data_IF_270388011445
#
_entry.id   IF_270388011445
#
_cell.length_a   1.000
_cell.length_b   1.000
_cell.length_c   1.000
_cell.angle_alpha   90.00
_cell.angle_beta   90.00
_cell.angle_gamma   90.00
#
_symmetry.space_group_name_H-M   'P 1'
#
loop_
_entity.id
_entity.type
_entity.pdbx_description
1 polymer ?
#
# COMPACT_ATOMS: atom_id res chain seq x y z
N UNK A 1 2.97 -4.87 42.16
CA UNK A 1 3.85 -4.42 41.24
C UNK A 1 4.01 -5.10 39.91
N UNK A 2 3.03 -4.10 38.91
CA UNK A 2 2.92 -4.41 37.05
C UNK A 2 3.70 -3.26 36.75
N UNK A 3 4.73 -4.23 36.25
CA UNK A 3 6.14 -3.30 35.33
C UNK A 3 5.14 -2.76 34.25
N UNK A 4 4.84 -1.94 33.63
CA UNK A 4 4.62 -1.80 32.32
C UNK A 4 6.02 -1.30 31.61
N UNK A 5 6.24 -2.14 30.66
CA UNK A 5 6.91 -2.04 29.76
C UNK A 5 6.70 -0.89 28.26
N UNK A 6 7.45 0.21 28.83
CA UNK A 6 7.72 1.58 27.73
C UNK A 6 8.19 1.30 26.96
N UNK A 7 7.65 0.54 25.53
CA UNK A 7 8.93 0.37 24.49
C UNK A 7 8.53 1.73 23.86
N UNK A 8 9.79 2.26 23.99
CA UNK A 8 9.92 3.76 22.90
C UNK A 8 10.18 3.22 22.32
N UNK A 9 9.56 3.25 21.03
CA UNK A 9 10.08 2.50 19.86
C UNK A 9 10.71 3.83 19.14
N UNK A 10 11.77 3.96 18.63
CA UNK A 10 12.39 4.61 18.09
C UNK A 10 11.42 4.76 16.69
N UNK A 11 10.46 5.98 16.20
CA UNK A 11 10.53 5.80 14.83
C UNK A 11 11.09 6.26 14.02
N UNK A 12 11.25 5.26 13.07
CA UNK A 12 12.04 4.96 12.13
C UNK A 12 11.37 5.84 10.77
N UNK A 13 11.18 6.85 10.31
CA UNK A 13 10.96 7.21 8.91
C UNK A 13 10.75 6.47 8.00
N UNK A 14 9.58 6.71 7.66
CA UNK A 14 9.89 5.32 6.13
C UNK A 14 10.96 5.30 5.58
N UNK A 15 11.31 5.19 4.51
CA UNK A 15 12.35 5.63 3.27
C UNK A 15 11.30 5.90 2.30
N UNK A 16 11.58 6.45 1.38
CA UNK A 16 10.94 6.73 0.06
C UNK A 16 10.69 5.46 -0.77
N UNK A 17 11.54 5.07 -0.80
CA UNK A 17 11.23 3.93 -2.07
C UNK A 17 11.29 2.48 -0.93
N UNK A 18 9.84 1.99 -0.92
CA UNK A 18 9.56 1.01 0.08
C UNK A 18 9.28 0.35 -1.10
N UNK A 19 9.83 -1.69 -0.16
CA UNK A 19 9.53 -2.80 -0.54
C UNK A 19 8.16 -3.58 -1.05
N UNK A 20 7.55 -4.16 -1.53
CA UNK A 20 6.26 -5.10 -1.69
C UNK A 20 5.53 -5.12 -0.24
N UNK A 21 6.75 -5.74 0.65
CA UNK A 21 6.11 -5.97 2.17
C UNK A 21 5.51 -4.48 2.45
N UNK A 22 6.38 -3.54 2.70
CA UNK A 22 5.94 -2.40 3.05
C UNK A 22 5.31 -1.28 2.41
N UNK A 23 4.88 -1.67 1.27
CA UNK A 23 3.94 -1.26 -0.13
C UNK A 23 2.43 -1.66 0.66
N UNK A 24 2.58 -3.22 0.53
CA UNK A 24 1.35 -3.87 0.90
C UNK A 24 0.85 -3.29 2.23
N UNK A 25 1.50 -3.37 3.18
CA UNK A 25 0.95 -2.54 4.99
C UNK A 25 1.15 -1.66 4.45
N UNK A 26 1.76 -0.37 3.80
CA UNK A 26 1.28 0.76 3.51
C UNK A 26 0.04 1.18 2.94
N UNK A 27 -0.50 0.65 2.31
CA UNK A 27 -1.65 0.93 1.56
C UNK A 27 -2.91 -0.24 2.11
N UNK A 28 -2.98 -1.03 2.80
CA UNK A 28 -3.81 -2.43 3.63
C UNK A 28 -3.68 -2.90 2.84
N UNK A 29 -3.14 -3.27 1.26
CA UNK A 29 -3.56 -4.26 0.92
C UNK A 29 -2.83 -5.65 0.91
N UNK A 30 -2.98 -6.69 0.36
CA UNK A 30 -1.99 -7.43 0.52
C UNK A 30 -0.59 -8.10 -0.60
N UNK A 31 0.19 -8.80 -0.39
CA UNK A 31 1.50 -8.78 -0.79
C UNK A 31 0.79 -9.52 -2.52
N UNK A 32 -0.20 -10.54 -2.33
CA UNK A 32 -0.57 -11.52 -3.91
C UNK A 32 -1.62 -10.47 -4.54
N UNK A 33 -1.95 -9.27 -3.84
CA UNK A 33 -2.59 -8.12 -5.01
C UNK A 33 -1.65 -8.11 -5.35
N UNK A 34 -0.68 -7.08 -4.79
CA UNK A 34 0.38 -6.95 -5.80
C UNK A 34 1.02 -7.13 -6.73
N UNK A 35 1.44 -8.49 -6.53
CA UNK A 35 1.71 -9.72 -7.18
C UNK A 35 0.99 -9.91 -8.63
N UNK A 36 -0.22 -10.32 -8.23
CA UNK A 36 -0.86 -10.51 -9.31
C UNK A 36 -1.40 -9.36 -10.40
N UNK A 37 -1.67 -8.07 -9.63
CA UNK A 37 -1.75 -7.11 -10.46
C UNK A 37 -0.59 -6.70 -11.18
N UNK A 38 0.56 -6.75 -11.05
CA UNK A 38 1.77 -6.57 -11.83
C UNK A 38 2.12 -7.84 -13.12
N UNK A 39 1.00 -8.99 -13.00
CA UNK A 39 1.28 -9.92 -13.96
C UNK A 39 -0.10 -9.98 -14.91
N UNK A 40 -1.04 -9.54 -14.19
CA UNK A 40 -2.11 -9.11 -15.06
C UNK A 40 -2.48 -7.85 -16.08
N UNK A 41 -1.72 -7.06 -15.65
CA UNK A 41 -1.71 -5.48 -16.23
C UNK A 41 -3.03 -4.99 -15.76
N UNK A 42 -3.41 -3.97 -16.86
CA UNK A 42 -4.98 -2.75 -16.35
C UNK A 42 -5.70 -3.74 -16.58
N UNK A 43 -6.54 -4.42 -15.77
CA UNK A 43 -8.26 -4.83 -16.49
C UNK A 43 -9.27 -4.00 -16.30
N UNK A 44 -9.33 -3.78 -16.70
CA UNK A 44 -11.45 -2.68 -16.40
C UNK A 44 -12.34 -2.95 -15.30
N UNK A 45 -12.36 -4.37 -15.08
CA UNK A 45 -12.80 -5.26 -13.92
C UNK A 45 -12.06 -5.12 -12.50
N UNK A 46 -10.95 -4.78 -11.98
CA UNK A 46 -10.65 -4.62 -10.85
C UNK A 46 -10.01 -2.96 -9.95
N UNK A 47 -9.93 -2.65 -8.99
CA UNK A 47 -9.30 -2.13 -8.53
C UNK A 47 -7.75 -2.23 -9.01
N UNK A 48 -7.20 -1.10 -9.16
CA UNK A 48 -6.03 -1.06 -10.00
C UNK A 48 -5.22 -0.98 -8.91
N UNK A 49 -4.08 -1.54 -9.32
CA UNK A 49 -2.46 -1.13 -8.10
C UNK A 49 -2.00 -0.31 -8.40
N UNK A 50 -1.60 0.15 -7.29
CA UNK A 50 -0.43 1.84 -7.31
C UNK A 50 0.71 1.20 -8.87
N UNK A 51 1.58 1.65 -9.21
CA UNK A 51 2.77 1.84 -10.05
C UNK A 51 3.93 1.47 -8.88
N UNK A 52 4.83 0.45 -10.36
CA UNK A 52 6.01 -0.25 -9.49
C UNK A 52 7.31 0.31 -10.56
N UNK A 53 8.59 0.52 -9.58
CA UNK A 53 9.70 0.99 -10.20
C UNK A 53 10.37 -0.81 -9.93
N UNK A 54 10.66 -0.96 -11.38
CA UNK A 54 11.69 -2.78 -11.48
C UNK A 54 13.28 -1.81 -11.45
N UNK A 55 14.05 -2.44 -10.38
CA UNK A 55 15.43 -1.77 -10.36
C UNK A 55 16.25 -3.47 -10.07
N UNK A 56 16.92 -3.49 -11.34
CA UNK A 56 17.11 -4.95 -11.48
C UNK A 56 16.46 -6.35 -11.18
N UNK A 57 16.06 -6.82 -10.24
CA UNK A 57 15.63 -8.38 -9.69
C UNK A 57 14.88 -7.42 -8.73
N UNK A 58 14.62 -6.04 -8.46
CA UNK A 58 14.11 -5.71 -7.32
C UNK A 58 12.71 -5.07 -7.63
N UNK A 59 11.41 -5.27 -7.41
CA UNK A 59 10.31 -4.22 -7.29
C UNK A 59 10.44 -3.47 -6.07
N UNK A 60 10.03 -1.88 -6.31
CA UNK A 60 9.96 -0.79 -5.34
C UNK A 60 8.82 0.14 -5.95
N UNK A 61 8.08 0.53 -4.54
CA UNK A 61 7.47 1.81 -4.62
C UNK A 61 7.85 2.81 -4.29
N UNK A 62 7.41 3.65 -5.29
CA UNK A 62 7.58 5.21 -4.19
C UNK A 62 6.55 5.65 -3.51
N UNK A 63 7.19 5.98 -2.77
CA UNK A 63 5.77 6.96 -1.51
C UNK A 63 5.01 7.56 -2.08
N UNK A 64 5.53 8.41 -2.75
CA UNK A 64 4.53 9.35 -3.33
C UNK A 64 3.43 8.86 -4.46
N UNK A 65 4.26 7.57 -4.98
CA UNK A 65 2.56 6.91 -5.89
C UNK A 65 1.92 6.24 -5.45
N UNK A 66 2.48 5.84 -4.02
CA UNK A 66 0.88 5.14 -3.17
C UNK A 66 0.37 6.13 -2.91
N UNK A 67 1.12 7.16 -1.98
CA UNK A 67 -0.18 8.36 -1.49
C UNK A 67 -0.94 8.48 -2.68
N UNK A 68 -0.81 8.84 -3.61
CA UNK A 68 -1.44 9.54 -5.17
C UNK A 68 -2.34 8.54 -5.14
N UNK A 69 -1.80 6.84 -4.99
CA UNK A 69 -2.70 5.97 -5.45
C UNK A 69 -3.88 5.68 -4.31
N UNK A 70 -4.01 6.26 -2.88
CA UNK A 70 -4.82 6.43 -2.30
C UNK A 70 -5.98 7.53 -2.42
N UNK A 71 -5.12 8.41 -2.78
CA UNK A 71 -6.36 9.57 -2.90
C UNK A 71 -6.66 9.55 -3.97
N UNK A 72 -6.54 8.89 -5.27
CA UNK A 72 -7.59 8.22 -6.38
C UNK A 72 -8.63 7.82 -5.78
N UNK A 73 -8.66 6.56 -4.50
CA UNK A 73 -9.63 6.16 -4.25
C UNK A 73 -10.89 6.70 -4.16
N UNK A 74 -12.13 6.41 -3.76
CA UNK A 74 -13.55 6.74 -3.43
C UNK A 74 -13.49 7.02 -1.86
N UNK A 75 -13.49 7.67 -1.41
CA UNK A 75 -14.19 8.24 -0.26
C UNK A 75 -15.50 8.30 -0.12
N UNK A 76 -15.74 7.63 0.98
CA UNK A 76 -17.08 7.52 1.43
C UNK A 76 -17.52 7.92 2.64
N UNK A 77 -18.16 8.92 2.67
CA UNK A 77 -18.72 9.24 4.02
C UNK A 77 -19.68 8.35 5.22
N UNK A 78 -20.24 7.19 4.58
CA UNK A 78 -20.93 6.60 4.97
C UNK A 78 -21.16 5.14 4.06
N UNK A 79 -21.45 4.02 4.79
CA UNK A 79 -21.07 2.53 3.57
C UNK A 79 -22.34 2.52 2.67
N UNK A 80 -23.52 3.56 3.27
CA UNK A 80 -24.54 3.59 2.30
C UNK A 80 -24.37 4.31 0.74
N UNK A 81 -23.39 4.84 0.67
CA UNK A 81 -23.18 5.61 -0.26
C UNK A 81 -22.27 4.74 -1.35
N UNK A 82 -22.25 3.43 -1.34
CA UNK A 82 -21.70 2.51 -2.10
C UNK A 82 -23.31 1.73 -2.85
N UNK A 83 -23.30 2.58 -4.03
CA UNK A 83 -23.84 1.81 -5.23
C UNK A 83 -23.78 0.49 -5.60
N UNK A 84 -24.60 -0.82 -5.19
CA UNK A 84 -24.93 -1.85 -5.80
C UNK A 84 -25.11 -1.74 -7.14
#
# INVERSE_FOLDING_TARGET
MVRQLMTTGKQALLPRSLSEAQAAQYICMSRSFLRQSRMDGKRDSRTPAPPFIKIGRSVRYLREDLDQWLDEQQKLDHLGQMGL
#
